data_IF_944626101028
#
_entry.id   IF_944626101028
#
_cell.length_a   1.000
_cell.length_b   1.000
_cell.length_c   1.000
_cell.angle_alpha   90.00
_cell.angle_beta   90.00
_cell.angle_gamma   90.00
#
_symmetry.space_group_name_H-M   'P 1'
#
loop_
_entity.id
_entity.type
_entity.pdbx_description
1 polymer ?
#
# COMPACT_ATOMS: atom_id res chain seq x y z
N UNK A 1 -11.45 13.92 16.81
CA UNK A 1 -12.10 12.68 18.43
C UNK A 1 -11.12 11.30 17.51
N UNK A 2 -11.25 10.49 18.52
CA UNK A 2 -10.66 9.24 18.40
C UNK A 2 -12.02 8.21 17.45
N UNK A 3 -13.33 8.69 17.78
CA UNK A 3 -14.60 8.00 17.08
C UNK A 3 -15.70 9.14 17.26
N UNK A 4 -16.71 8.80 16.22
CA UNK A 4 -17.76 9.67 16.21
C UNK A 4 -18.88 9.34 16.23
N UNK A 5 -19.08 8.23 16.64
CA UNK A 5 -20.04 6.80 16.85
C UNK A 5 -20.19 6.16 18.18
N UNK A 6 -19.40 5.02 17.67
CA UNK A 6 -18.59 4.17 19.05
C UNK A 6 -17.70 3.18 18.58
N UNK A 7 -17.11 2.26 19.63
CA UNK A 7 -16.18 1.75 19.33
C UNK A 7 -16.17 0.19 20.05
N UNK A 8 -15.79 -0.91 19.50
CA UNK A 8 -16.24 -2.21 20.00
C UNK A 8 -15.15 -3.23 20.10
N UNK A 9 -14.71 -4.10 21.00
CA UNK A 9 -14.14 -5.31 20.98
C UNK A 9 -14.41 -6.28 20.51
N UNK A 10 -13.47 -6.87 19.30
CA UNK A 10 -13.44 -8.03 18.76
C UNK A 10 -14.19 -8.81 19.83
N UNK A 11 -14.88 -10.19 19.94
CA UNK A 11 -15.52 -11.17 20.71
C UNK A 11 -13.90 -11.70 21.40
N UNK A 12 -12.90 -11.76 20.92
CA UNK A 12 -11.41 -12.47 21.73
C UNK A 12 -11.12 -11.23 22.60
N UNK A 13 -10.92 -9.77 22.30
CA UNK A 13 -10.31 -8.78 22.64
C UNK A 13 -9.33 -8.30 21.57
N UNK A 14 -8.67 -9.82 20.63
CA UNK A 14 -7.36 -8.87 19.60
C UNK A 14 -7.69 -7.88 19.44
N UNK A 15 -8.96 -7.51 18.53
CA UNK A 15 -9.19 -5.98 17.64
C UNK A 15 -9.87 -5.23 18.37
N UNK A 16 -9.89 -4.11 17.90
CA UNK A 16 -10.69 -2.68 18.52
C UNK A 16 -11.10 -2.22 16.89
N UNK A 17 -12.39 -1.87 17.16
CA UNK A 17 -13.03 -1.31 15.76
C UNK A 17 -13.53 0.22 16.45
N UNK A 18 -13.38 1.10 15.69
CA UNK A 18 -13.72 2.54 15.63
C UNK A 18 -15.06 2.77 14.50
N UNK A 19 -15.78 3.65 15.18
CA UNK A 19 -16.49 3.47 13.69
C UNK A 19 -17.25 5.25 13.68
N UNK A 20 -16.95 5.74 12.31
CA UNK A 20 -16.83 7.03 11.95
C UNK A 20 -18.00 7.41 11.09
N UNK A 21 -18.57 8.00 10.89
CA UNK A 21 -19.11 8.83 9.89
C UNK A 21 -19.07 8.11 8.12
N UNK A 22 -17.79 8.16 7.82
CA UNK A 22 -17.42 7.56 6.79
C UNK A 22 -16.73 6.33 6.37
N UNK A 23 -17.41 5.66 7.97
CA UNK A 23 -17.12 4.40 8.09
C UNK A 23 -16.35 3.30 9.61
N UNK A 24 -16.17 2.20 9.36
CA UNK A 24 -15.31 1.67 10.41
C UNK A 24 -13.85 1.30 10.01
N UNK A 25 -13.10 1.39 10.95
CA UNK A 25 -11.57 1.40 11.48
C UNK A 25 -11.28 0.32 11.97
N UNK A 26 -10.45 -0.35 11.89
CA UNK A 26 -10.00 -1.98 12.89
C UNK A 26 -8.80 -1.76 12.88
N UNK A 27 -7.89 -1.78 14.39
CA UNK A 27 -7.29 -1.86 15.17
C UNK A 27 -6.76 -2.87 15.53
N UNK A 28 -5.61 -3.23 15.33
CA UNK A 28 -5.31 -4.52 15.87
C UNK A 28 -3.20 -4.54 15.67
N UNK A 29 -2.42 -5.58 16.51
CA UNK A 29 -1.20 -5.96 16.45
C UNK A 29 -0.86 -5.43 18.45
N UNK A 30 0.37 -6.69 18.43
CA UNK A 30 0.47 -6.71 20.06
C UNK A 30 1.15 -5.06 20.81
N UNK A 31 1.92 -5.04 20.18
CA UNK A 31 2.59 -3.71 20.51
C UNK A 31 2.19 -2.45 19.88
N UNK A 32 2.00 -2.21 18.92
CA UNK A 32 1.72 -1.00 18.14
C UNK A 32 0.44 -0.57 17.83
N UNK A 33 -0.54 -1.42 17.93
CA UNK A 33 -1.97 -1.54 17.62
C UNK A 33 -2.31 -0.18 16.44
N UNK A 34 -1.90 -0.73 15.37
CA UNK A 34 -1.61 -0.43 14.09
C UNK A 34 -3.31 -0.38 13.21
N UNK A 35 -3.70 0.72 12.58
CA UNK A 35 -4.92 0.73 11.62
C UNK A 35 -4.45 -0.55 10.62
N UNK A 36 -5.00 -1.55 10.69
CA UNK A 36 -5.32 -2.67 9.68
C UNK A 36 -6.04 -2.51 8.65
N UNK A 37 -7.36 -1.61 8.52
CA UNK A 37 -8.22 -2.31 7.66
C UNK A 37 -9.33 -0.80 8.11
N UNK A 38 -9.56 -0.17 6.60
CA UNK A 38 -10.58 0.49 7.01
C UNK A 38 -11.98 0.43 6.01
N UNK A 39 -13.07 0.10 6.32
CA UNK A 39 -14.25 -0.31 5.76
C UNK A 39 -15.37 0.87 5.94
N UNK A 40 -15.68 1.45 4.08
CA UNK A 40 -16.76 2.68 4.19
C UNK A 40 -18.27 2.23 4.32
N UNK A 41 -18.40 1.58 5.30
CA UNK A 41 -19.83 1.38 5.58
C UNK A 41 -20.09 1.70 7.38
N UNK A 42 -20.86 2.54 7.13
CA UNK A 42 -20.93 2.79 8.80
C UNK A 42 -21.75 1.76 9.79
N UNK A 43 -22.52 0.52 8.85
CA UNK A 43 -23.02 -0.34 9.87
C UNK A 43 -21.59 -1.25 10.21
N UNK A 44 -21.62 -1.80 11.33
CA UNK A 44 -20.56 -2.45 11.70
C UNK A 44 -21.10 -3.66 12.93
N UNK A 45 -20.61 -4.41 12.88
CA UNK A 45 -20.77 -5.93 13.73
C UNK A 45 -19.34 -6.35 13.64
N UNK A 46 -19.05 -6.95 14.78
CA UNK A 46 -18.17 -8.30 14.67
C UNK A 46 -19.56 -9.65 14.82
N UNK A 47 -18.45 -10.53 13.88
CA UNK A 47 -18.98 -11.67 13.45
C UNK A 47 -19.54 -12.11 15.01
N UNK A 48 -20.40 -12.80 15.57
CA UNK A 48 -20.15 -13.73 17.10
C UNK A 48 -19.85 -14.83 16.52
N UNK A 49 -19.51 -14.84 17.85
CA UNK A 49 -18.70 -16.34 17.84
C UNK A 49 -19.51 -17.38 18.43
N UNK A 50 -19.99 -18.41 17.67
CA UNK A 50 -20.51 -19.63 18.05
C UNK A 50 -19.68 -20.08 19.51
N UNK A 51 -20.45 -20.93 20.53
CA UNK A 51 -20.36 -21.74 21.88
C UNK A 51 -19.25 -22.94 21.41
N UNK A 52 -17.73 -22.36 22.08
CA UNK A 52 -16.76 -23.87 22.06
C UNK A 52 -17.41 -25.36 21.79
N UNK A 53 -16.87 -26.17 20.81
CA UNK A 53 -16.92 -27.32 20.91
C UNK A 53 -16.43 -28.09 21.94
N UNK A 54 -15.30 -27.40 22.65
CA UNK A 54 -14.76 -28.01 24.09
C UNK A 54 -15.31 -28.28 25.57
N UNK A 55 -15.47 -29.85 25.69
CA UNK A 55 -15.77 -29.82 27.28
C UNK A 55 -15.49 -28.93 28.53
N UNK A 56 -15.82 -29.31 29.23
CA UNK A 56 -15.12 -27.93 30.44
C UNK A 56 -13.98 -28.68 30.73
N UNK A 57 -13.89 -29.96 31.09
CA UNK A 57 -12.63 -30.28 31.24
C UNK A 57 -11.56 -29.88 30.32
N UNK A 58 -11.70 -30.04 29.34
CA UNK A 58 -10.70 -29.52 28.17
C UNK A 58 -10.13 -27.87 28.39
N UNK A 59 -11.25 -27.19 28.61
CA UNK A 59 -11.06 -25.39 28.78
C UNK A 59 -10.13 -24.94 29.87
N UNK A 60 -10.81 -26.41 31.20
CA UNK A 60 -9.89 -26.13 32.62
C UNK A 60 -8.47 -26.72 32.29
N UNK A 61 -8.06 -27.83 31.49
CA UNK A 61 -6.72 -28.61 31.11
C UNK A 61 -5.67 -27.06 30.26
N UNK A 62 -6.66 -26.98 29.04
CA UNK A 62 -5.81 -25.42 28.48
C UNK A 62 -5.99 -24.56 29.48
N UNK A 63 -6.65 -23.85 30.32
CA UNK A 63 -6.45 -22.99 31.21
C UNK A 63 -5.23 -23.42 32.61
N UNK A 64 -5.13 -24.41 33.20
CA UNK A 64 -4.13 -24.69 33.77
C UNK A 64 -2.47 -24.67 33.29
N UNK A 65 -3.12 -25.39 31.82
CA UNK A 65 -1.03 -25.22 30.70
C UNK A 65 -1.41 -23.98 29.75
N UNK A 66 -1.79 -23.28 30.54
CA UNK A 66 -2.15 -21.72 29.62
C UNK A 66 -0.25 -21.12 29.26
N UNK A 67 0.51 -20.95 29.87
CA UNK A 67 2.06 -20.67 29.84
C UNK A 67 2.48 -21.81 28.96
N UNK A 68 2.37 -23.02 28.72
CA UNK A 68 3.23 -23.97 28.03
C UNK A 68 2.72 -23.71 26.56
N UNK A 69 1.55 -23.37 26.05
CA UNK A 69 0.73 -23.34 25.35
C UNK A 69 1.33 -22.15 24.35
N UNK A 70 1.11 -21.07 25.01
CA UNK A 70 1.33 -19.95 25.05
C UNK A 70 2.71 -19.53 24.15
N UNK A 71 3.79 -20.50 25.21
CA UNK A 71 5.37 -20.26 24.79
C UNK A 71 5.45 -21.10 23.07
N UNK A 72 4.78 -22.54 23.11
CA UNK A 72 4.49 -23.12 21.66
C UNK A 72 4.04 -22.35 20.55
N UNK A 73 2.88 -21.85 20.89
CA UNK A 73 2.42 -21.02 19.45
C UNK A 73 2.55 -19.66 19.17
N UNK A 74 3.24 -18.92 20.26
CA UNK A 74 4.46 -17.81 20.05
C UNK A 74 5.41 -18.13 19.00
N UNK A 75 6.12 -19.61 19.40
CA UNK A 75 7.44 -19.59 19.04
C UNK A 75 6.77 -20.18 17.32
N UNK A 76 5.83 -20.96 17.09
CA UNK A 76 5.34 -21.44 15.70
C UNK A 76 5.11 -20.38 14.87
N UNK A 77 4.18 -19.43 15.41
CA UNK A 77 3.85 -17.93 14.93
C UNK A 77 5.43 -17.03 14.41
N UNK A 78 6.04 -17.41 14.90
CA UNK A 78 7.18 -16.80 14.78
C UNK A 78 8.02 -17.28 13.41
N UNK A 79 8.47 -18.62 13.69
CA UNK A 79 8.58 -19.22 12.65
C UNK A 79 7.82 -19.12 11.53
N UNK A 80 6.55 -18.92 11.43
CA UNK A 80 5.99 -19.52 10.46
C UNK A 80 5.94 -17.54 9.55
N UNK A 81 5.93 -16.63 10.27
CA UNK A 81 6.35 -15.45 9.85
C UNK A 81 7.72 -15.42 9.30
N UNK A 82 8.80 -16.03 9.85
CA UNK A 82 9.97 -16.01 8.93
C UNK A 82 10.22 -16.24 7.54
N UNK A 83 9.38 -17.89 7.39
CA UNK A 83 9.64 -18.83 6.55
C UNK A 83 8.62 -18.06 5.52
N UNK A 84 7.41 -17.13 5.52
CA UNK A 84 7.08 -16.67 4.57
C UNK A 84 7.29 -15.42 4.12
N UNK A 85 8.48 -14.55 4.97
CA UNK A 85 9.24 -13.35 4.89
C UNK A 85 10.58 -14.03 4.00
N UNK A 86 10.75 -15.51 4.08
CA UNK A 86 12.30 -15.74 3.93
C UNK A 86 11.76 -16.06 2.06
N UNK A 87 10.39 -16.88 1.74
CA UNK A 87 10.08 -17.10 0.75
C UNK A 87 9.27 -16.12 -0.19
N UNK A 88 9.20 -15.37 0.40
CA UNK A 88 8.90 -13.47 -0.35
C UNK A 88 10.34 -12.96 -0.89
N UNK A 89 11.45 -13.45 -0.27
CA UNK A 89 12.54 -12.51 -0.75
C UNK A 89 13.20 -13.30 -1.71
N UNK A 90 13.14 -15.04 -1.63
CA UNK A 90 13.68 -15.52 -2.55
C UNK A 90 12.77 -15.48 -3.96
N UNK A 91 11.71 -15.04 -3.84
CA UNK A 91 10.71 -15.33 -5.39
C UNK A 91 11.25 -13.64 -5.91
N UNK A 92 11.29 -13.12 -5.14
CA UNK A 92 11.78 -11.40 -5.23
C UNK A 92 13.53 -11.40 -5.58
N UNK A 93 14.04 -12.08 -5.33
CA UNK A 93 15.83 -12.57 -5.57
C UNK A 93 15.11 -12.90 -6.95
N UNK A 94 14.86 -14.24 -7.54
CA UNK A 94 14.78 -15.13 -8.35
C UNK A 94 13.91 -14.31 -9.46
N UNK A 95 13.15 -12.99 -9.48
CA UNK A 95 12.64 -12.33 -10.44
C UNK A 95 13.47 -11.34 -10.87
N UNK A 96 14.56 -10.65 -9.64
CA UNK A 96 15.62 -9.85 -9.66
C UNK A 96 16.40 -10.38 -10.80
N UNK A 97 17.15 -11.25 -10.54
CA UNK A 97 17.92 -12.21 -11.41
C UNK A 97 17.69 -12.32 -12.66
N UNK A 98 16.46 -12.71 -12.58
CA UNK A 98 15.93 -13.41 -14.25
C UNK A 98 15.59 -11.97 -14.93
N UNK A 99 15.24 -10.75 -14.36
CA UNK A 99 15.17 -8.98 -15.26
C UNK A 99 16.58 -8.82 -15.25
N UNK A 100 17.71 -9.20 -14.66
CA UNK A 100 18.77 -8.62 -14.67
C UNK A 100 19.75 -9.49 -15.88
N UNK A 101 19.33 -10.83 -15.74
CA UNK A 101 19.83 -11.79 -17.28
C UNK A 101 19.15 -10.97 -18.37
N UNK A 102 17.86 -11.03 -18.37
CA UNK A 102 16.97 -10.05 -19.46
C UNK A 102 17.64 -9.18 -19.87
N UNK A 103 17.99 -8.11 -18.61
CA UNK A 103 18.77 -6.74 -19.52
C UNK A 103 20.03 -7.01 -19.82
N UNK A 104 20.85 -7.84 -19.37
CA UNK A 104 22.04 -8.33 -19.70
C UNK A 104 22.05 -8.57 -21.29
N UNK A 105 21.66 -9.82 -21.51
CA UNK A 105 21.59 -10.35 -22.61
C UNK A 105 20.67 -9.34 -24.08
N UNK A 106 20.28 -8.38 -23.43
CA UNK A 106 19.66 -7.43 -24.88
C UNK A 106 20.72 -5.99 -24.49
N UNK A 107 21.38 -6.01 -23.47
CA UNK A 107 22.87 -5.21 -23.65
C UNK A 107 23.59 -5.51 -24.55
N UNK A 108 24.14 -7.00 -24.16
CA UNK A 108 24.64 -7.59 -25.32
C UNK A 108 24.55 -7.78 -26.69
N UNK A 109 23.40 -8.14 -27.33
CA UNK A 109 22.82 -7.89 -28.37
C UNK A 109 22.96 -6.38 -28.83
N UNK A 110 22.58 -5.49 -28.41
CA UNK A 110 22.49 -3.85 -28.57
C UNK A 110 24.21 -3.62 -28.88
N UNK A 111 24.51 -3.88 -28.28
CA UNK A 111 26.43 -3.56 -28.33
C UNK A 111 26.49 -4.38 -29.55
N UNK A 112 26.41 -5.87 -29.19
CA UNK A 112 26.62 -6.57 -31.03
C UNK A 112 26.52 -5.87 -32.40
N UNK A 113 25.17 -5.48 -32.32
CA UNK A 113 24.46 -5.06 -33.37
C UNK A 113 24.75 -3.74 -33.39
N UNK A 114 25.36 -2.68 -32.89
CA UNK A 114 25.85 -1.46 -32.99
C UNK A 114 26.65 -0.96 -34.26
N UNK A 115 27.64 -2.11 -34.67
CA UNK A 115 28.71 -1.72 -35.84
C UNK A 115 27.50 -1.94 -36.75
N UNK A 116 26.68 -2.71 -36.42
CA UNK A 116 25.95 -3.01 -38.20
C UNK A 116 25.01 -1.77 -38.51
N UNK A 117 24.35 -1.05 -36.86
CA UNK A 117 23.51 -0.17 -37.27
C UNK A 117 24.30 1.08 -37.19
N UNK A 118 25.32 1.49 -37.42
CA UNK A 118 26.03 2.36 -37.61
C UNK A 118 26.20 2.50 -38.80
N UNK A 119 26.53 1.60 -39.08
CA UNK A 119 26.90 1.42 -40.90
C UNK A 119 25.39 1.39 -41.94
N UNK A 120 24.58 0.91 -41.04
CA UNK A 120 23.28 1.31 -41.69
C UNK A 120 23.07 2.82 -41.89
N UNK A 121 23.57 3.56 -40.98
CA UNK A 121 23.17 5.10 -40.60
C UNK A 121 23.95 5.81 -41.55
N UNK A 122 24.95 5.57 -42.22
CA UNK A 122 26.26 6.34 -42.87
C UNK A 122 27.55 6.61 -41.97
N UNK A 123 27.37 5.68 -40.81
CA UNK A 123 28.44 6.46 -39.87
C UNK A 123 27.94 6.94 -38.74
N UNK A 124 27.23 7.75 -38.89
CA UNK A 124 26.48 8.45 -37.41
C UNK A 124 25.99 7.19 -36.21
N UNK A 125 26.71 7.81 -35.17
CA UNK A 125 26.20 7.50 -33.91
C UNK A 125 25.04 7.81 -33.13
N UNK A 126 24.08 7.49 -33.54
CA UNK A 126 22.67 8.37 -33.24
C UNK A 126 22.17 7.47 -32.15
N UNK A 127 23.27 7.38 -31.27
CA UNK A 127 22.51 6.27 -29.50
C UNK A 127 22.82 7.01 -28.56
N UNK A 128 23.92 8.49 -28.52
CA UNK A 128 23.89 8.87 -27.64
C UNK A 128 22.86 10.62 -28.05
N UNK A 129 21.13 10.11 -27.70
CA UNK A 129 20.68 11.26 -27.90
C UNK A 129 20.53 11.49 -25.98
N UNK A 130 20.60 13.33 -25.90
CA UNK A 130 20.28 13.46 -24.47
C UNK A 130 19.35 13.22 -23.92
N UNK A 131 19.09 12.76 -22.69
CA UNK A 131 17.79 11.73 -22.15
C UNK A 131 16.87 13.36 -21.76
N UNK A 132 16.17 13.39 -22.86
CA UNK A 132 15.00 14.19 -22.74
C UNK A 132 14.20 13.84 -20.91
N UNK A 133 14.06 15.03 -20.28
CA UNK A 133 13.23 15.22 -19.27
C UNK A 133 11.44 15.38 -19.21
N UNK A 134 11.02 14.61 -19.34
CA UNK A 134 9.42 15.07 -19.69
C UNK A 134 8.75 15.99 -18.56
N UNK A 135 8.66 17.29 -18.62
CA UNK A 135 8.06 18.22 -17.72
C UNK A 135 6.85 18.36 -18.37
N UNK A 136 5.44 18.26 -17.35
CA UNK A 136 4.23 18.55 -17.02
C UNK A 136 4.15 20.13 -17.05
N UNK A 137 3.96 20.74 -18.31
CA UNK A 137 3.59 22.29 -18.03
C UNK A 137 1.98 22.73 -18.20
N UNK A 138 1.85 23.16 -17.25
CA UNK A 138 0.41 23.94 -17.26
C UNK A 138 0.14 25.18 -17.92
N UNK A 139 -0.81 24.95 -19.19
CA UNK A 139 -0.52 26.56 -19.55
C UNK A 139 -2.09 26.76 -19.67
N UNK A 140 -2.37 28.06 -18.93
CA UNK A 140 -3.55 28.65 -18.33
C UNK A 140 -3.65 29.97 -19.88
N UNK A 141 -4.39 29.82 -20.47
CA UNK A 141 -5.24 30.98 -21.38
C UNK A 141 -6.07 31.57 -20.84
N UNK A 142 -6.05 32.80 -20.98
CA UNK A 142 -6.77 33.75 -20.51
C UNK A 142 -8.03 33.68 -21.51
N UNK A 143 -8.91 33.71 -21.59
CA UNK A 143 -10.11 33.74 -22.39
C UNK A 143 -10.68 35.16 -23.41
N UNK A 144 -10.61 35.43 -22.28
CA UNK A 144 -11.14 37.25 -22.54
C UNK A 144 -11.02 38.16 -21.33
N UNK A 145 -10.46 39.22 -21.64
CA UNK A 145 -10.35 40.42 -20.43
C UNK A 145 -11.24 41.92 -20.68
N UNK A 146 -12.57 41.89 -20.25
CA UNK A 146 -13.31 42.93 -20.46
C UNK A 146 -12.90 44.24 -19.71
N UNK A 147 -13.02 45.48 -19.94
CA UNK A 147 -12.86 46.74 -18.95
C UNK A 147 -14.31 47.92 -19.19
N UNK A 148 -14.74 47.60 -18.14
CA UNK A 148 -15.80 48.49 -18.14
C UNK A 148 -15.86 49.87 -17.85
N UNK A 149 -15.82 50.93 -18.72
CA UNK A 149 -15.66 52.37 -18.15
C UNK A 149 -17.02 53.15 -17.80
N UNK A 150 -16.89 53.07 -16.28
CA UNK A 150 -17.94 53.68 -15.52
C UNK A 150 -18.55 54.98 -16.34
N UNK A 151 -19.09 55.43 -16.37
CA UNK A 151 -19.63 57.21 -16.73
C UNK A 151 -19.42 57.73 -15.37
N UNK A 152 -18.79 58.90 -15.09
CA UNK A 152 -18.58 59.60 -13.93
C UNK A 152 -19.85 60.98 -14.50
N UNK A 153 -21.39 60.84 -13.34
CA UNK A 153 -22.05 61.42 -13.76
C UNK A 153 -22.01 62.79 -12.75
N UNK A 154 -21.68 64.18 -13.83
CA UNK A 154 -21.42 65.58 -12.67
C UNK A 154 -22.66 66.07 -12.16
N UNK A 155 -22.66 66.27 -10.99
CA UNK A 155 -23.39 66.70 -10.47
C UNK A 155 -23.04 68.29 -10.19
N UNK A 156 -23.92 69.54 -11.46
CA UNK A 156 -23.53 70.74 -11.31
C UNK A 156 -24.67 71.03 -10.02
N UNK A 157 -23.88 72.41 -9.40
CA UNK A 157 -23.91 73.46 -8.82
C UNK A 157 -23.26 74.47 -8.20
#
# INVERSE_FOLDING_TARGET
FWTESFVQWSPLGTYLATVHRQGAAIWGGATTFNRLMRYAHPQYLWRPRPPSFLSKEKEEEIAKNLKRYSKKYEAEDQDVSLQLSEQDREKRKKLKEEWEAWINEWKRLHEEEKMEREKLRDGEASDEEEEYEAKEVEVEEIINVTEEIIPFEESQQ
#
